data_IF_901836404265
#
_entry.id   IF_901836404265
#
_cell.length_a   1.000
_cell.length_b   1.000
_cell.length_c   1.000
_cell.angle_alpha   90.00
_cell.angle_beta   90.00
_cell.angle_gamma   90.00
#
_symmetry.space_group_name_H-M   'P 1'
#
loop_
_entity.id
_entity.type
_entity.pdbx_description
1 polymer ?
#
# COMPACT_ATOMS: atom_id res chain seq x y z
N UNK A 1 0.34 17.02 4.37
CA UNK A 1 0.40 15.60 4.30
C UNK A 1 1.34 15.29 3.33
N UNK A 2 2.60 14.33 4.12
CA UNK A 2 3.48 13.43 3.36
C UNK A 2 2.93 12.07 2.57
N UNK A 3 3.05 11.93 1.35
CA UNK A 3 3.07 10.70 0.65
C UNK A 3 3.84 9.84 0.02
N UNK A 4 4.08 8.64 0.33
CA UNK A 4 5.05 7.84 -0.03
C UNK A 4 4.47 7.16 -1.69
N UNK A 5 4.62 7.36 -2.71
CA UNK A 5 4.00 6.51 -3.96
C UNK A 5 4.81 5.58 -4.67
N UNK A 6 4.05 4.49 -4.83
CA UNK A 6 4.71 3.33 -5.64
C UNK A 6 4.46 2.71 -6.79
N UNK A 7 5.20 3.03 -8.06
CA UNK A 7 4.97 3.05 -9.25
C UNK A 7 5.47 1.54 -9.89
N UNK A 8 4.83 0.50 -10.42
CA UNK A 8 5.05 -0.77 -10.83
C UNK A 8 5.86 -0.61 -12.47
N UNK A 9 6.24 1.03 -12.63
CA UNK A 9 6.69 0.91 -13.70
C UNK A 9 7.43 2.08 -14.13
N UNK A 10 8.75 2.82 -14.96
CA UNK A 10 9.14 3.92 -15.24
C UNK A 10 8.40 4.64 -16.62
N UNK A 11 7.07 4.09 -16.88
CA UNK A 11 7.05 4.48 -17.97
C UNK A 11 5.95 6.14 -18.15
N UNK A 12 6.95 7.38 -18.46
CA UNK A 12 6.27 8.50 -18.47
C UNK A 12 4.70 8.56 -18.00
N UNK A 13 4.06 8.05 -19.49
CA UNK A 13 2.60 7.78 -19.96
C UNK A 13 1.40 6.66 -19.33
N UNK A 14 2.53 6.19 -18.14
CA UNK A 14 1.66 4.87 -17.09
C UNK A 14 0.29 5.71 -16.72
N UNK A 15 -0.89 4.88 -17.38
CA UNK A 15 -2.03 5.75 -16.68
C UNK A 15 -1.98 5.85 -15.39
N UNK A 16 -1.87 4.47 -14.35
CA UNK A 16 -1.65 4.51 -13.38
C UNK A 16 -1.07 5.38 -12.44
N UNK A 17 -0.23 5.71 -13.35
CA UNK A 17 1.00 6.83 -12.57
C UNK A 17 0.43 8.29 -12.60
N UNK A 18 -0.46 8.50 -14.04
CA UNK A 18 -0.62 10.08 -14.42
C UNK A 18 -2.16 10.27 -13.54
N UNK A 19 -2.70 9.15 -13.42
CA UNK A 19 -3.97 9.01 -12.09
C UNK A 19 -3.26 9.66 -10.40
N UNK A 20 -2.63 9.04 -10.48
CA UNK A 20 -1.86 9.52 -9.39
C UNK A 20 -1.37 10.96 -9.22
N UNK A 21 -0.78 11.09 -9.92
CA UNK A 21 -0.28 12.66 -10.11
C UNK A 21 -1.49 13.48 -10.18
N UNK A 22 -2.46 13.61 -11.15
CA UNK A 22 -4.13 13.88 -11.03
C UNK A 22 -4.21 13.78 -9.52
N UNK A 23 -4.32 12.71 -8.92
CA UNK A 23 -4.88 12.58 -7.63
C UNK A 23 -4.09 13.65 -6.37
N UNK A 24 -2.80 13.32 -6.58
CA UNK A 24 -2.34 14.40 -5.59
C UNK A 24 -2.21 15.87 -5.88
N UNK A 25 -2.48 16.09 -7.24
CA UNK A 25 -2.78 17.72 -7.68
C UNK A 25 -4.28 18.38 -7.00
N UNK A 26 -5.04 16.78 -6.81
CA UNK A 26 -6.35 17.61 -6.45
C UNK A 26 -6.39 17.46 -4.39
N UNK A 27 -5.24 17.27 -3.83
CA UNK A 27 -5.39 16.75 -2.16
C UNK A 27 -4.56 18.29 -1.86
N UNK A 28 -4.96 19.34 -1.01
CA UNK A 28 -4.82 20.22 -0.02
C UNK A 28 -3.26 20.47 0.87
N UNK A 29 -2.59 20.87 1.30
CA UNK A 29 -1.35 20.86 2.17
C UNK A 29 -0.76 19.57 1.65
N UNK A 30 -0.28 19.12 0.63
CA UNK A 30 0.79 18.11 0.20
C UNK A 30 2.04 18.58 0.39
N UNK A 31 2.54 18.10 1.40
CA UNK A 31 4.35 18.37 1.56
C UNK A 31 5.09 17.22 0.56
N UNK A 32 6.01 16.27 1.40
CA UNK A 32 6.82 16.09 1.02
C UNK A 32 6.39 14.45 -0.28
N UNK A 33 6.45 14.48 -1.49
CA UNK A 33 6.01 13.42 -2.28
C UNK A 33 7.57 12.36 -2.09
N UNK A 34 7.63 11.31 -1.87
CA UNK A 34 8.65 10.08 -1.60
C UNK A 34 7.61 9.37 -2.69
N UNK A 35 8.87 9.04 -4.25
CA UNK A 35 8.45 8.20 -5.50
C UNK A 35 9.56 7.33 -5.40
N UNK A 36 8.78 6.05 -5.24
CA UNK A 36 9.14 4.99 -5.80
C UNK A 36 9.56 4.25 -6.71
N UNK A 37 10.26 3.51 -7.70
CA UNK A 37 9.72 2.80 -9.08
C UNK A 37 10.36 1.35 -8.89
N UNK A 38 9.41 0.63 -8.89
CA UNK A 38 9.62 -1.71 -8.71
C UNK A 38 10.12 -1.80 -10.08
N UNK A 39 11.03 -2.31 -10.06
CA UNK A 39 11.73 -2.92 -9.30
C UNK A 39 13.20 -1.87 -9.19
N UNK A 40 13.34 -0.72 -9.59
CA UNK A 40 15.11 -0.06 -9.43
C UNK A 40 15.12 0.24 -7.75
N UNK A 41 14.13 0.82 -6.73
CA UNK A 41 14.33 1.18 -5.73
C UNK A 41 13.82 -0.04 -5.03
N UNK A 42 13.80 -0.90 -5.19
CA UNK A 42 13.63 -2.72 -4.56
C UNK A 42 14.08 -3.94 -5.42
N UNK A 43 15.53 -3.82 -5.66
CA UNK A 43 15.64 -4.66 -6.97
C UNK A 43 15.75 -6.44 -6.30
N UNK A 44 15.40 -6.37 -5.03
CA UNK A 44 15.70 -7.21 -4.17
C UNK A 44 14.43 -8.16 -4.08
N UNK A 45 14.40 -9.53 -5.02
CA UNK A 45 12.93 -10.50 -4.84
C UNK A 45 13.02 -11.25 -3.17
N UNK A 46 11.99 -11.30 -2.67
CA UNK A 46 12.02 -12.06 -1.31
C UNK A 46 11.72 -13.13 -1.56
N UNK A 47 12.77 -14.12 -1.27
CA UNK A 47 13.00 -15.26 -1.19
C UNK A 47 12.41 -16.04 -0.43
N UNK A 48 11.74 -15.80 0.47
CA UNK A 48 10.92 -16.75 1.91
C UNK A 48 12.03 -16.96 3.06
N UNK A 49 13.03 -16.52 3.08
CA UNK A 49 14.32 -16.77 4.34
C UNK A 49 13.93 -16.71 4.99
N UNK A 50 12.89 -16.45 5.67
CA UNK A 50 12.17 -16.47 7.24
C UNK A 50 13.32 -15.60 7.94
N UNK A 51 14.18 -14.54 7.32
CA UNK A 51 15.03 -14.07 8.86
C UNK A 51 14.17 -12.93 9.20
N UNK A 52 13.44 -12.27 8.73
CA UNK A 52 12.38 -11.12 8.91
C UNK A 52 11.23 -11.82 10.00
N UNK A 53 10.56 -12.89 9.54
CA UNK A 53 9.40 -13.50 10.45
C UNK A 53 10.08 -14.40 11.80
N UNK A 54 11.30 -14.23 11.94
CA UNK A 54 12.21 -14.57 13.17
C UNK A 54 12.70 -13.04 13.93
N UNK A 55 12.48 -12.38 13.77
CA UNK A 55 13.03 -11.16 14.73
C UNK A 55 14.25 -10.40 13.74
N UNK A 56 14.67 -11.12 12.95
CA UNK A 56 16.00 -10.65 11.74
C UNK A 56 15.89 -10.12 10.85
N UNK A 57 15.11 -8.75 10.56
CA UNK A 57 14.51 -7.81 9.42
C UNK A 57 15.93 -7.57 9.11
N UNK A 58 16.73 -7.11 9.65
CA UNK A 58 18.61 -6.84 9.43
C UNK A 58 19.32 -7.92 8.46
N UNK A 59 18.97 -9.22 8.22
CA UNK A 59 19.17 -9.79 7.36
C UNK A 59 18.95 -10.29 6.28
N UNK A 60 17.71 -9.58 5.84
CA UNK A 60 16.63 -9.59 4.79
C UNK A 60 18.00 -9.04 3.61
N UNK A 61 18.49 -9.85 2.58
CA UNK A 61 19.23 -9.15 1.88
C UNK A 61 18.38 -8.07 0.53
N UNK A 62 17.55 -7.56 1.09
CA UNK A 62 16.73 -6.47 0.71
C UNK A 62 16.86 -5.32 1.73
N UNK A 63 17.22 -5.45 2.70
CA UNK A 63 17.14 -4.44 4.19
C UNK A 63 18.31 -3.04 3.64
N UNK A 64 18.59 -3.01 2.66
CA UNK A 64 19.24 -1.31 2.54
C UNK A 64 18.39 -0.69 1.47
N UNK A 65 17.67 -1.00 0.96
CA UNK A 65 16.47 -0.87 -0.04
C UNK A 65 15.40 -0.66 1.19
N UNK A 66 15.05 -1.67 1.65
CA UNK A 66 13.45 -1.30 2.42
C UNK A 66 13.82 -0.13 3.59
N UNK A 67 14.83 -0.06 4.14
CA UNK A 67 15.07 0.75 4.70
C UNK A 67 14.83 2.15 4.57
N UNK A 68 15.45 2.85 3.46
CA UNK A 68 14.77 3.98 2.89
C UNK A 68 13.07 3.83 2.76
N UNK A 69 12.42 2.72 1.84
CA UNK A 69 11.31 2.87 1.69
C UNK A 69 10.34 3.15 3.07
N UNK A 70 10.86 2.09 4.12
CA UNK A 70 10.45 2.25 5.55
C UNK A 70 9.99 4.08 6.64
N UNK A 71 11.62 4.29 6.69
CA UNK A 71 11.77 6.19 6.19
C UNK A 71 10.63 6.77 5.93
N UNK A 72 10.31 6.42 4.53
CA UNK A 72 9.12 7.31 3.62
C UNK A 72 7.94 6.99 4.26
N UNK A 73 7.70 5.72 4.34
CA UNK A 73 6.22 5.32 4.60
C UNK A 73 5.79 5.91 6.33
N UNK A 74 7.32 5.82 6.95
CA UNK A 74 6.71 5.96 8.62
C UNK A 74 6.72 7.46 8.60
N UNK A 75 7.44 8.57 7.65
CA UNK A 75 7.02 10.14 7.36
C UNK A 75 5.70 10.32 6.85
N UNK A 76 5.05 9.36 5.91
CA UNK A 76 3.87 9.56 5.59
C UNK A 76 2.60 9.40 6.25
N UNK A 77 1.37 9.90 5.42
CA UNK A 77 0.20 10.08 5.95
C UNK A 77 -0.38 8.74 4.92
N UNK A 78 -0.45 9.11 3.68
CA UNK A 78 -0.64 8.62 2.46
C UNK A 78 0.04 7.64 1.72
N UNK A 79 -0.47 6.41 1.42
CA UNK A 79 0.43 5.52 0.74
C UNK A 79 -0.34 5.44 -1.05
N UNK A 80 0.40 5.32 -2.02
CA UNK A 80 -0.20 5.74 -2.72
C UNK A 80 0.27 4.16 -3.61
N UNK A 81 -0.20 2.97 -4.65
CA UNK A 81 0.11 2.27 -5.05
C UNK A 81 -0.31 2.55 -6.57
N UNK A 82 0.37 2.81 -7.67
CA UNK A 82 0.32 2.59 -9.24
C UNK A 82 0.25 1.36 -9.36
N UNK A 83 -0.44 0.21 -9.47
CA UNK A 83 -0.31 -1.33 -9.97
C UNK A 83 -1.20 -1.20 -11.23
N UNK A 84 -0.55 -1.36 -12.74
CA UNK A 84 -1.26 -2.22 -13.90
C UNK A 84 -1.58 -3.06 -13.51
N UNK A 85 -2.99 -3.28 -14.13
CA UNK A 85 -2.92 -4.81 -14.36
C UNK A 85 -1.71 -5.70 -15.10
N UNK A 86 -1.42 -6.55 -15.07
CA UNK A 86 -0.52 -7.86 -15.59
C UNK A 86 -1.23 -9.35 -15.48
N UNK A 87 -1.48 -9.48 -16.15
CA UNK A 87 -1.43 -10.81 -15.94
C UNK A 87 -2.98 -11.27 -15.34
N UNK A 88 -3.92 -10.75 -15.09
CA UNK A 88 -5.21 -10.54 -14.21
C UNK A 88 -4.60 -10.05 -12.92
N UNK A 89 -3.78 -9.79 -12.22
CA UNK A 89 -3.08 -9.58 -11.07
C UNK A 89 -2.24 -8.76 -11.15
N UNK A 90 -1.85 -8.04 -9.82
CA UNK A 90 -0.66 -7.16 -9.26
C UNK A 90 0.55 -7.51 -10.12
N UNK A 91 1.32 -6.33 -10.83
CA UNK A 91 2.50 -6.67 -11.31
C UNK A 91 4.08 -7.53 -9.95
N UNK A 92 4.80 -8.14 -10.62
CA UNK A 92 5.26 -9.00 -10.03
C UNK A 92 5.96 -8.66 -8.81
N UNK A 93 6.47 -7.10 -9.44
CA UNK A 93 7.68 -6.15 -8.39
C UNK A 93 6.52 -5.97 -7.18
N UNK A 94 5.09 -5.16 -7.46
CA UNK A 94 4.71 -4.84 -6.83
C UNK A 94 4.66 -6.19 -5.52
N UNK A 95 3.96 -7.47 -6.41
CA UNK A 95 4.10 -8.56 -5.41
C UNK A 95 4.95 -9.14 -4.28
N UNK A 96 6.46 -8.90 -5.01
CA UNK A 96 8.02 -9.35 -4.41
C UNK A 96 7.62 -7.72 -3.27
N UNK A 97 7.90 -6.48 -3.38
CA UNK A 97 7.59 -5.53 -2.28
C UNK A 97 6.98 -6.47 -1.63
N UNK A 98 5.53 -6.57 -1.34
CA UNK A 98 4.47 -6.90 -0.17
C UNK A 98 4.97 -7.90 0.24
N UNK A 99 5.65 -8.75 -0.37
CA UNK A 99 6.26 -10.29 0.24
C UNK A 99 7.51 -9.73 1.00
N UNK A 100 8.34 -8.60 1.12
CA UNK A 100 9.39 -8.35 2.07
C UNK A 100 8.87 -8.00 2.61
N UNK A 101 7.43 -7.71 3.08
CA UNK A 101 6.54 -7.00 4.37
C UNK A 101 5.95 -8.20 5.28
N UNK A 102 5.97 -9.42 4.79
CA UNK A 102 4.72 -9.99 5.28
C UNK A 102 5.05 -10.15 6.98
N UNK A 103 6.31 -10.07 7.37
CA UNK A 103 6.56 -9.48 8.99
C UNK A 103 5.63 -8.57 9.48
N UNK A 104 5.06 -7.49 8.38
CA UNK A 104 4.59 -6.20 9.08
C UNK A 104 3.26 -6.60 9.13
N UNK A 105 2.45 -7.85 8.67
CA UNK A 105 1.63 -8.21 9.17
C UNK A 105 0.63 -8.27 10.64
N UNK A 106 -0.32 -7.98 11.09
CA UNK A 106 -0.63 -8.44 12.22
C UNK A 106 -0.28 -9.47 12.83
N UNK A 107 -0.62 -10.51 11.77
CA UNK A 107 0.06 -12.08 12.73
C UNK A 107 1.63 -12.12 13.11
N UNK A 108 2.37 -11.10 12.79
CA UNK A 108 3.59 -10.71 13.00
C UNK A 108 3.36 -9.26 13.71
N UNK A 109 4.56 -8.62 13.51
CA UNK A 109 5.08 -7.20 14.07
C UNK A 109 4.43 -5.78 13.38
N UNK A 110 3.22 -5.44 12.86
CA UNK A 110 2.94 -4.52 12.54
C UNK A 110 3.62 -3.21 12.93
N UNK A 111 3.85 -2.44 12.35
CA UNK A 111 3.98 -0.80 12.51
C UNK A 111 2.31 -0.57 13.09
N UNK A 112 2.10 0.15 14.72
CA UNK A 112 1.13 0.57 14.63
C UNK A 112 0.81 1.91 14.44
N UNK A 113 1.29 3.19 13.97
CA UNK A 113 1.57 3.94 13.20
C UNK A 113 0.68 3.66 11.49
N UNK A 114 0.45 2.60 11.34
CA UNK A 114 -0.52 2.64 10.27
C UNK A 114 -1.95 2.93 10.84
N UNK A 115 -2.22 2.34 11.85
CA UNK A 115 -3.83 2.79 12.31
C UNK A 115 -4.09 3.86 11.95
N UNK A 116 -3.14 4.61 11.97
CA UNK A 116 -3.00 6.22 11.88
C UNK A 116 -3.22 6.99 10.16
N UNK A 117 -3.08 6.21 9.33
CA UNK A 117 -2.80 6.49 7.91
C UNK A 117 -3.31 6.00 6.71
N UNK A 118 -3.34 6.68 5.84
CA UNK A 118 -4.24 5.93 4.36
C UNK A 118 -3.67 5.94 3.43
N UNK A 119 -4.39 4.95 2.45
CA UNK A 119 -3.67 4.14 1.22
C UNK A 119 -4.88 4.21 0.03
N UNK A 120 -4.24 4.31 -1.11
CA UNK A 120 -5.14 4.20 -2.41
C UNK A 120 -4.14 3.80 -3.63
N UNK A 121 -5.10 2.35 -4.00
CA UNK A 121 -4.74 1.69 -4.72
C UNK A 121 -5.16 2.05 -6.10
N UNK A 122 -4.59 2.71 -7.25
CA UNK A 122 -4.51 2.78 -8.49
C UNK A 122 -4.41 2.04 -9.57
N UNK A 123 -5.64 1.21 -10.21
CA UNK A 123 -5.40 -0.12 -11.09
C UNK A 123 -5.61 0.40 -12.71
N UNK A 124 -5.17 0.30 -13.63
CA UNK A 124 -5.59 0.03 -14.61
C UNK A 124 -5.78 -1.00 -15.95
N UNK A 125 -6.66 -1.56 -16.46
CA UNK A 125 -6.54 -2.60 -17.65
C UNK A 125 -7.15 -2.62 -18.80
N UNK A 126 -6.53 -3.22 -19.71
CA UNK A 126 -6.98 -3.24 -21.10
C UNK A 126 -8.81 -3.83 -21.22
N UNK A 127 -9.01 -4.39 -19.87
CA UNK A 127 -9.88 -5.01 -20.01
C UNK A 127 -10.48 -5.67 -18.55
N UNK A 128 -9.81 -6.91 -18.30
CA UNK A 128 -10.13 -7.45 -17.11
C UNK A 128 -8.89 -7.36 -15.78
N UNK A 129 -9.00 -8.11 -14.75
CA UNK A 129 -7.99 -8.41 -13.50
C UNK A 129 -8.24 -7.06 -12.58
N UNK A 130 -9.17 -5.96 -12.94
CA UNK A 130 -9.29 -5.08 -12.08
C UNK A 130 -10.28 -4.98 -10.46
N UNK A 131 -10.16 -6.29 -10.59
CA UNK A 131 -10.89 -7.12 -9.19
C UNK A 131 -9.75 -7.73 -8.16
N UNK A 132 -9.17 -8.31 -9.00
CA UNK A 132 -7.92 -9.11 -8.60
C UNK A 132 -6.28 -8.64 -8.23
N UNK A 133 -6.48 -7.76 -9.10
CA UNK A 133 -4.88 -6.53 -9.25
C UNK A 133 -4.78 -5.93 -7.69
N UNK A 134 -5.85 -4.84 -7.50
CA UNK A 134 -6.11 -4.04 -5.91
C UNK A 134 -6.42 -5.23 -4.79
N UNK A 135 -6.98 -6.31 -5.10
CA UNK A 135 -7.13 -7.48 -3.90
C UNK A 135 -5.88 -7.67 -3.16
N UNK A 136 -4.81 -7.92 -4.46
CA UNK A 136 -3.45 -8.63 -3.92
C UNK A 136 -2.74 -7.50 -2.69
N UNK A 137 -3.22 -6.44 -3.32
CA UNK A 137 -2.30 -5.05 -2.36
C UNK A 137 -3.10 -4.69 -1.19
N UNK A 138 -4.37 -4.41 -1.12
CA UNK A 138 -5.10 -4.12 -0.30
C UNK A 138 -5.29 -5.09 0.82
N UNK A 139 -5.13 -6.73 0.73
CA UNK A 139 -4.72 -7.96 1.91
C UNK A 139 -4.01 -7.17 2.33
N UNK A 140 -2.27 -6.86 2.00
CA UNK A 140 -1.45 -6.51 2.70
C UNK A 140 -1.92 -5.15 3.38
N UNK A 141 -2.62 -4.41 3.28
CA UNK A 141 -2.75 -2.92 3.61
C UNK A 141 -3.88 -3.20 5.00
N UNK A 142 -4.86 -4.09 4.88
CA UNK A 142 -5.80 -4.76 5.68
C UNK A 142 -5.22 -5.01 6.62
N UNK A 143 -4.08 -6.26 6.65
CA UNK A 143 -2.91 -7.00 7.46
C UNK A 143 -2.07 -5.81 7.99
N UNK A 144 -1.52 -4.68 7.51
CA UNK A 144 -0.48 -4.18 7.68
C UNK A 144 -1.41 -3.22 9.18
N UNK A 145 -2.43 -2.78 8.78
CA UNK A 145 -3.38 -1.80 9.90
C UNK A 145 -3.78 -0.81 9.37
N UNK A 146 -3.47 -0.83 8.08
CA UNK A 146 -4.09 0.81 7.25
C UNK A 146 -5.31 0.97 7.55
N UNK A 147 -5.19 2.11 7.94
CA UNK A 147 -6.79 2.39 8.11
C UNK A 147 -8.08 2.53 7.84
N UNK A 148 -7.75 3.23 6.77
CA UNK A 148 -8.33 3.42 5.65
C UNK A 148 -7.43 2.96 4.29
N UNK A 149 -8.12 2.62 3.11
CA UNK A 149 -8.01 1.79 2.05
C UNK A 149 -9.02 2.16 0.73
N UNK A 150 -8.66 3.21 0.10
CA UNK A 150 -9.40 3.36 -1.03
C UNK A 150 -8.71 2.07 -2.55
N UNK A 151 -10.04 2.24 -3.22
CA UNK A 151 -9.60 1.23 -4.56
C UNK A 151 -10.35 2.35 -5.88
N UNK A 152 -9.16 2.79 -6.27
CA UNK A 152 -10.32 3.16 -7.65
C UNK A 152 -8.88 2.39 -8.77
N UNK A 153 -10.02 2.13 -10.23
CA UNK A 153 -10.18 0.75 -10.84
C UNK A 153 -10.60 1.63 -11.97
N UNK A 154 -10.49 1.57 -13.62
CA UNK A 154 -10.66 1.53 -14.77
C UNK A 154 -10.26 1.36 -15.95
N UNK A 155 -10.97 0.51 -17.19
CA UNK A 155 -10.20 -0.25 -17.89
C UNK A 155 -10.54 1.05 -18.79
N UNK A 156 -9.12 0.78 -19.87
CA UNK A 156 -8.74 1.76 -20.91
C UNK A 156 -8.94 1.04 -21.44
N UNK A 157 -9.22 -0.18 -21.92
CA UNK A 157 -9.48 -0.73 -23.32
C UNK A 157 -7.76 -0.59 -24.62
N UNK A 158 -6.35 -0.61 -23.56
CA UNK A 158 -5.53 -0.17 -24.64
C UNK A 158 -4.92 0.99 -24.91
N UNK A 159 -5.49 2.21 -24.28
CA UNK A 159 -5.43 3.10 -23.90
C UNK A 159 -4.19 3.44 -23.25
N UNK A 160 -3.30 4.38 -23.22
CA UNK A 160 -2.32 5.00 -22.17
C UNK A 160 -2.78 6.30 -21.84
N UNK A 161 -2.34 7.12 -20.78
CA UNK A 161 -2.96 8.42 -20.60
C UNK A 161 -3.29 9.42 -21.66
N UNK A 162 -2.94 9.63 -22.79
CA UNK A 162 -2.55 10.60 -23.78
C UNK A 162 -3.56 9.86 -24.76
N UNK A 163 -3.79 8.58 -24.80
CA UNK A 163 -4.21 8.50 -26.07
C UNK A 163 -6.22 7.29 -25.32
N UNK A 164 -6.09 7.83 -24.04
CA UNK A 164 -7.24 7.30 -23.19
C UNK A 164 -8.59 7.60 -23.84
N UNK A 165 -9.66 7.11 -24.53
CA UNK A 165 -10.65 7.89 -24.72
C UNK A 165 -11.30 8.59 -24.01
N UNK A 166 -11.90 9.67 -24.19
CA UNK A 166 -12.67 10.85 -23.12
C UNK A 166 -13.28 10.13 -22.18
N UNK A 167 -14.54 9.29 -22.82
CA UNK A 167 -15.27 8.79 -21.59
C UNK A 167 -14.55 7.89 -20.40
N UNK A 168 -13.51 7.03 -21.19
CA UNK A 168 -12.75 6.42 -19.94
C UNK A 168 -12.04 7.16 -18.98
N UNK A 169 -11.40 8.75 -19.61
CA UNK A 169 -11.15 9.60 -18.50
C UNK A 169 -11.28 10.26 -17.88
N UNK A 170 -12.76 10.63 -18.08
CA UNK A 170 -13.84 11.36 -17.15
C UNK A 170 -14.12 10.73 -16.48
N UNK A 171 -14.40 9.24 -16.61
CA UNK A 171 -14.96 8.15 -15.90
C UNK A 171 -13.50 8.32 -14.27
N UNK A 172 -12.50 8.06 -14.84
CA UNK A 172 -11.42 7.96 -13.81
C UNK A 172 -11.32 8.90 -13.07
N UNK A 173 -11.14 10.51 -13.76
CA UNK A 173 -11.26 11.36 -13.13
C UNK A 173 -12.50 11.54 -11.87
N UNK A 174 -12.83 12.15 -12.70
CA UNK A 174 -14.27 11.68 -11.88
C UNK A 174 -14.55 10.82 -9.94
N UNK A 175 -13.63 9.59 -10.35
CA UNK A 175 -13.45 8.61 -9.24
C UNK A 175 -12.55 9.45 -8.51
N UNK A 176 -11.16 9.50 -9.24
CA UNK A 176 -10.14 10.28 -8.48
C UNK A 176 -10.46 11.62 -7.55
N UNK A 177 -11.13 12.57 -7.99
CA UNK A 177 -12.05 13.70 -7.12
C UNK A 177 -12.60 13.00 -6.29
N UNK A 178 -13.59 12.52 -6.18
CA UNK A 178 -14.49 11.43 -4.93
C UNK A 178 -13.35 10.99 -3.73
N UNK A 179 -12.10 10.62 -4.47
CA UNK A 179 -11.64 9.86 -3.53
C UNK A 179 -10.61 11.02 -3.04
N UNK A 180 -10.12 11.79 -3.41
CA UNK A 180 -9.56 12.95 -2.94
C UNK A 180 -10.40 13.74 -2.08
N UNK A 181 -11.30 13.72 -2.19
CA UNK A 181 -12.56 14.45 -1.27
C UNK A 181 -12.68 13.62 0.20
N UNK A 182 -13.10 12.09 -0.04
CA UNK A 182 -12.64 11.20 1.42
C UNK A 182 -11.43 10.85 1.98
N UNK A 183 -10.30 11.45 1.20
CA UNK A 183 -9.05 11.59 1.85
C UNK A 183 -8.99 12.79 2.69
N UNK A 184 -9.23 13.98 2.62
CA UNK A 184 -9.02 15.41 3.20
C UNK A 184 -10.30 14.95 4.28
N UNK A 185 -11.86 14.32 3.88
CA UNK A 185 -12.43 14.45 4.86
C UNK A 185 -11.89 13.10 5.88
N UNK A 186 -11.33 12.09 5.74
CA UNK A 186 -10.87 10.93 7.00
C UNK A 186 -9.88 11.84 7.24
N UNK A 187 -9.03 12.42 6.88
CA UNK A 187 -7.44 12.78 7.17
C UNK A 187 -7.66 13.28 8.77
N UNK A 188 -8.88 14.62 8.87
CA UNK A 188 -9.23 15.66 10.02
C UNK A 188 -9.34 14.29 10.82
N UNK A 189 -10.53 13.14 10.70
CA UNK A 189 -10.89 12.47 12.35
C UNK A 189 -10.04 10.89 11.30
N UNK A 190 -9.43 10.30 11.31
CA UNK A 190 -8.82 9.26 10.85
C UNK A 190 -9.47 7.99 11.96
N UNK A 191 -10.12 7.12 11.47
CA UNK A 191 -10.72 6.32 12.32
C UNK A 191 -10.65 4.80 11.15
N UNK A 192 -9.77 3.62 12.05
CA UNK A 192 -9.94 2.59 11.11
C UNK A 192 -10.78 2.00 10.79
N UNK A 193 -11.02 0.92 9.62
CA UNK A 193 -12.38 0.39 8.90
C UNK A 193 -12.63 -0.48 9.75
N UNK A 194 -13.76 -0.94 9.94
CA UNK A 194 -14.12 -2.02 11.04
C UNK A 194 -13.61 -3.68 10.35
N UNK A 195 -13.12 -3.61 9.45
CA UNK A 195 -12.65 -4.80 9.44
C UNK A 195 -10.87 -5.03 10.30
N UNK A 196 -10.43 -3.88 9.81
CA UNK A 196 -8.91 -3.85 10.27
C UNK A 196 -9.22 -3.43 12.07
N UNK A 197 -10.75 -2.92 12.90
CA UNK A 197 -10.84 -2.64 13.80
C UNK A 197 -10.46 -4.24 14.23
N UNK A 198 -11.36 -4.95 13.64
CA UNK A 198 -11.36 -6.52 13.82
C UNK A 198 -10.60 -7.31 13.92
N UNK A 199 -9.61 -7.27 12.61
CA UNK A 199 -8.39 -8.21 12.97
C UNK A 199 -7.27 -7.01 13.93
N UNK A 200 -6.63 -6.21 13.97
CA UNK A 200 -6.33 -5.65 15.22
C UNK A 200 -7.13 -6.39 16.26
N UNK A 201 -8.32 -6.34 16.86
CA UNK A 201 -8.65 -7.08 18.29
C UNK A 201 -8.51 -8.55 18.00
N UNK A 202 -8.63 -9.19 17.25
CA UNK A 202 -8.72 -10.52 16.99
C UNK A 202 -7.01 -10.79 17.39
N UNK A 203 -6.02 -10.22 16.52
CA UNK A 203 -4.61 -10.38 16.91
C UNK A 203 -3.70 -10.27 18.00
N UNK A 204 -4.56 -8.80 18.74
CA UNK A 204 -4.12 -8.56 19.96
C UNK A 204 -4.42 -9.18 21.05
N UNK A 205 -5.79 -10.14 20.68
CA UNK A 205 -5.90 -11.30 22.08
C UNK A 205 -5.06 -12.58 21.60
N UNK A 206 -4.50 -13.06 20.76
CA UNK A 206 -3.87 -13.85 20.26
C UNK A 206 -2.85 -13.60 20.97
N UNK A 207 -1.85 -12.44 20.72
CA UNK A 207 -0.62 -12.18 20.66
C UNK A 207 -0.22 -12.02 22.52
N UNK A 208 -1.44 -11.31 23.09
CA UNK A 208 -1.46 -11.63 24.17
C UNK A 208 -1.55 -12.55 25.23
N UNK A 209 -2.18 -13.78 24.87
CA UNK A 209 -2.15 -15.06 25.23
C UNK A 209 -1.06 -15.61 24.66
N UNK A 210 -0.19 -15.09 24.35
CA UNK A 210 1.17 -16.42 23.69
C UNK A 210 0.96 -17.61 22.48
N UNK A 211 0.06 -17.04 21.98
CA UNK A 211 -0.61 -18.07 21.25
C UNK A 211 0.11 -17.70 19.29
N UNK A 212 1.18 -17.35 19.44
CA UNK A 212 1.56 -16.69 18.43
C UNK A 212 3.26 -16.65 18.40
N UNK A 213 4.11 -16.76 17.45
CA UNK A 213 5.38 -16.82 17.36
C UNK A 213 6.30 -15.99 18.30
N UNK A 214 7.04 -16.34 19.66
CA UNK A 214 7.40 -15.91 20.97
C UNK A 214 7.60 -14.40 20.47
N UNK A 215 8.84 -14.12 19.52
CA UNK A 215 8.84 -12.74 19.17
C UNK A 215 7.93 -11.98 18.84
N UNK A 216 7.16 -12.37 17.85
CA UNK A 216 5.63 -11.51 17.65
C UNK A 216 4.76 -10.96 19.14
N UNK A 217 4.96 -12.38 19.93
CA UNK A 217 4.22 -12.34 21.04
C UNK A 217 4.45 -11.25 22.13
N UNK A 218 6.07 -11.29 22.09
CA UNK A 218 6.81 -10.01 22.84
C UNK A 218 6.57 -8.46 22.63
N UNK A 219 6.95 -8.54 20.98
CA UNK A 219 6.75 -7.22 20.29
C UNK A 219 5.01 -6.51 20.41
N UNK A 220 4.19 -7.35 20.81
CA UNK A 220 3.42 -6.39 20.81
C UNK A 220 2.60 -6.65 22.31
N UNK A 221 2.95 -7.16 23.39
CA UNK A 221 3.28 -6.94 24.85
C UNK A 221 4.28 -5.61 25.44
N UNK A 222 5.21 -5.78 24.83
CA UNK A 222 5.78 -4.17 25.15
C UNK A 222 5.58 -3.16 23.96
N UNK A 223 4.94 -3.15 23.08
CA UNK A 223 3.87 -1.95 22.32
C UNK A 223 2.90 -1.50 22.72
N UNK A 224 2.12 -2.43 23.48
CA UNK A 224 0.51 -1.71 24.17
C UNK A 224 1.17 -1.26 25.47
N UNK A 225 2.30 -1.88 26.05
CA UNK A 225 2.34 -1.32 27.56
C UNK A 225 3.16 0.69 27.27
N UNK A 226 3.48 1.49 25.67
CA UNK A 226 3.28 2.42 25.98
C UNK A 226 2.04 3.25 25.25
#
# INVERSE_FOLDING_TARGET
MNITLFRATKRPNSSTYQAAKYLISKLSDVGTVYEFTLPEDMPHICLGCYACINGKEDKCGGYAYLEKINRAMDDSELLIFCAPVWCFHAPGQIKSFLDHYGYRWMVHRPNFAMLHKQAVIISTAGGGGLKETPKDIKDSMDYWGMARTYVVTQAVWGGFWNNMSEKFKTSLLHKLDKTAVRIEKHAKHLTPSLKVKALYKMFERLHLQGKMLPVDDSYWKETLKK
#
